data_IF_244837181209
#
_entry.id   IF_244837181209
#
_cell.length_a   1.000
_cell.length_b   1.000
_cell.length_c   1.000
_cell.angle_alpha   90.00
_cell.angle_beta   90.00
_cell.angle_gamma   90.00
#
_symmetry.space_group_name_H-M   'P 1'
#
loop_
_entity.id
_entity.type
_entity.pdbx_description
1 polymer ?
#
# COMPACT_ATOMS: atom_id res chain seq x y z
N UNK A 1 -6.26 -9.53 25.75
CA UNK A 1 -5.37 -8.70 25.05
C UNK A 1 -5.20 -9.50 23.33
N UNK A 2 -7.14 -9.45 22.92
CA UNK A 2 -6.61 -9.46 21.38
C UNK A 2 -6.06 -8.16 20.53
N UNK A 3 -5.28 -8.75 20.01
CA UNK A 3 -4.21 -7.79 18.88
C UNK A 3 -5.63 -6.56 18.14
N UNK A 4 -5.82 -5.64 18.08
CA UNK A 4 -6.87 -5.16 17.00
C UNK A 4 -6.04 -6.00 15.73
N UNK A 5 -7.55 -6.53 15.21
CA UNK A 5 -7.56 -6.54 13.46
C UNK A 5 -6.90 -5.20 13.24
N UNK A 6 -5.62 -5.93 12.08
CA UNK A 6 -5.20 -4.87 11.20
C UNK A 6 -6.01 -4.31 10.12
N UNK A 7 -6.77 -4.90 9.85
CA UNK A 7 -7.50 -5.00 8.68
C UNK A 7 -9.09 -3.62 9.01
N UNK A 8 -8.88 -4.16 10.27
CA UNK A 8 -10.22 -2.90 11.03
C UNK A 8 -9.66 -1.81 11.37
N UNK A 9 -8.06 -1.90 12.09
CA UNK A 9 -7.59 -0.41 11.83
C UNK A 9 -7.69 0.57 10.58
N UNK A 10 -7.07 -0.21 9.62
CA UNK A 10 -6.99 0.84 8.01
C UNK A 10 -8.40 0.60 7.85
N UNK A 11 -9.47 0.06 7.68
CA UNK A 11 -10.67 0.37 7.42
C UNK A 11 -11.09 1.50 8.28
N UNK A 12 -11.01 1.90 9.59
CA UNK A 12 -11.32 2.62 10.63
C UNK A 12 -10.46 3.95 9.61
N UNK A 13 -9.16 3.97 9.87
CA UNK A 13 -8.61 5.33 9.03
C UNK A 13 -9.15 5.71 7.87
N UNK A 14 -9.32 4.94 6.93
CA UNK A 14 -9.91 5.18 5.82
C UNK A 14 -11.09 5.66 5.78
N UNK A 15 -12.58 5.60 6.67
CA UNK A 15 -13.59 6.43 7.42
C UNK A 15 -12.81 7.77 7.60
N UNK A 16 -12.05 7.52 8.51
CA UNK A 16 -11.24 9.00 8.84
C UNK A 16 -11.09 9.95 8.33
N UNK A 17 -10.21 9.43 7.00
CA UNK A 17 -9.32 10.21 6.13
C UNK A 17 -10.66 10.74 5.12
N UNK A 18 -11.55 9.93 5.20
CA UNK A 18 -12.94 10.19 4.29
C UNK A 18 -13.63 11.52 4.85
N UNK A 19 -13.60 11.42 5.60
CA UNK A 19 -14.23 12.61 7.19
C UNK A 19 -13.62 13.58 6.63
N UNK A 20 -12.24 13.63 7.17
CA UNK A 20 -11.33 14.91 6.69
C UNK A 20 -11.82 15.82 5.40
N UNK A 21 -11.63 14.82 3.94
CA UNK A 21 -11.72 14.95 2.97
C UNK A 21 -13.05 15.57 2.82
N UNK A 22 -14.04 15.33 3.22
CA UNK A 22 -15.56 15.77 3.35
C UNK A 22 -15.61 17.27 3.85
N UNK A 23 -15.18 17.26 5.15
CA UNK A 23 -14.85 18.50 5.80
C UNK A 23 -13.83 19.46 5.01
N UNK A 24 -12.66 19.12 4.31
CA UNK A 24 -11.89 20.02 3.72
C UNK A 24 -12.93 20.31 2.47
N UNK A 25 -13.66 19.43 2.03
CA UNK A 25 -14.45 20.20 0.64
C UNK A 25 -15.64 21.08 1.09
N UNK A 26 -15.91 21.83 2.21
CA UNK A 26 -16.75 22.10 2.38
C UNK A 26 -17.94 21.55 2.93
N UNK A 27 -18.21 20.27 2.93
CA UNK A 27 -19.21 19.75 3.44
C UNK A 27 -19.42 19.36 4.84
N UNK A 28 -20.75 19.91 5.48
CA UNK A 28 -21.09 20.05 6.67
C UNK A 28 -21.27 18.70 7.09
N UNK A 29 -21.98 17.55 6.36
CA UNK A 29 -22.71 16.38 6.58
C UNK A 29 -22.14 15.22 7.49
N UNK A 30 -21.55 15.92 8.50
CA UNK A 30 -20.78 14.46 8.99
C UNK A 30 -21.34 14.95 10.76
N UNK A 31 -23.02 14.83 10.48
CA UNK A 31 -24.01 14.49 11.92
C UNK A 31 -23.71 13.53 12.83
N UNK A 32 -22.94 12.56 12.66
CA UNK A 32 -22.58 11.66 13.21
C UNK A 32 -21.65 11.86 14.70
N UNK A 33 -20.78 13.20 13.93
CA UNK A 33 -20.05 13.67 15.35
C UNK A 33 -20.70 14.70 15.95
N UNK A 34 -19.98 14.96 17.17
CA UNK A 34 -20.73 15.78 18.23
C UNK A 34 -20.14 17.37 17.86
N UNK A 35 -20.21 18.40 18.50
CA UNK A 35 -19.52 19.60 17.71
C UNK A 35 -18.45 20.07 17.77
N UNK A 36 -18.06 19.44 19.57
CA UNK A 36 -16.43 19.19 19.57
C UNK A 36 -15.45 18.09 18.95
N UNK A 37 -16.44 17.15 18.64
CA UNK A 37 -15.70 16.24 17.69
C UNK A 37 -15.54 17.29 16.33
N UNK A 38 -16.68 17.36 15.79
CA UNK A 38 -16.26 18.54 14.64
C UNK A 38 -15.42 19.61 14.42
N UNK A 39 -15.31 19.92 15.64
CA UNK A 39 -14.05 21.20 15.29
C UNK A 39 -12.51 20.43 15.47
N UNK A 40 -12.74 19.36 16.13
CA UNK A 40 -11.34 18.80 16.26
C UNK A 40 -10.72 18.00 14.97
N UNK A 41 -12.20 17.62 14.32
CA UNK A 41 -11.67 17.11 13.08
C UNK A 41 -11.60 17.80 11.94
N UNK A 42 -11.93 19.59 11.69
CA UNK A 42 -11.98 20.37 11.54
C UNK A 42 -10.52 21.58 11.52
N UNK A 43 -10.15 21.01 12.76
CA UNK A 43 -8.36 21.42 12.74
C UNK A 43 -7.93 20.73 12.41
N UNK A 44 -7.83 19.03 12.74
CA UNK A 44 -6.85 17.44 11.84
C UNK A 44 -6.94 18.09 10.65
N UNK A 45 -8.18 18.54 9.70
CA UNK A 45 -8.21 18.49 8.10
C UNK A 45 -7.10 19.48 7.53
N UNK A 46 -7.25 21.00 8.55
CA UNK A 46 -6.10 21.82 8.65
C UNK A 46 -4.73 21.64 8.08
N UNK A 47 -4.42 20.45 8.95
CA UNK A 47 -2.76 19.47 9.23
C UNK A 47 -2.75 18.90 7.53
N UNK A 48 -3.24 18.64 6.77
CA UNK A 48 -3.22 18.19 5.39
C UNK A 48 -3.62 18.45 4.44
N UNK A 49 -3.19 18.83 2.66
CA UNK A 49 -3.42 18.81 1.77
C UNK A 49 -4.57 18.16 1.17
N UNK A 50 -5.46 18.44 0.40
CA UNK A 50 -6.55 17.03 -0.16
C UNK A 50 -5.38 16.27 -0.80
N UNK A 51 -4.69 16.92 -1.27
CA UNK A 51 -3.86 15.95 -2.50
C UNK A 51 -3.31 14.47 -1.56
N UNK A 52 -2.77 14.99 -0.28
CA UNK A 52 -2.60 14.23 1.04
C UNK A 52 -3.68 12.94 1.15
N UNK A 53 -4.28 13.29 1.62
CA UNK A 53 -5.29 12.82 2.08
C UNK A 53 -5.82 11.89 0.60
N UNK A 54 -6.26 12.29 -0.21
CA UNK A 54 -6.08 11.18 -1.11
C UNK A 54 -5.33 10.28 -1.70
N UNK A 55 -3.50 10.87 -1.47
CA UNK A 55 -2.99 9.52 -1.61
C UNK A 55 -2.73 8.76 -0.56
N UNK A 56 -3.34 9.22 0.99
CA UNK A 56 -3.04 8.17 2.40
C UNK A 56 -4.50 7.14 2.06
N UNK A 57 -5.46 7.87 1.43
CA UNK A 57 -6.46 6.53 1.02
C UNK A 57 -6.31 5.80 -0.05
N UNK A 58 -5.61 5.95 -1.05
CA UNK A 58 -4.44 5.23 -2.24
C UNK A 58 -4.02 4.41 -1.28
N UNK A 59 -2.93 4.64 -0.62
CA UNK A 59 -1.86 3.98 0.23
C UNK A 59 -2.74 2.68 0.82
N UNK A 60 -4.08 3.10 1.66
CA UNK A 60 -4.58 2.23 2.68
C UNK A 60 -5.16 1.49 1.90
N UNK A 61 -5.57 1.75 1.02
CA UNK A 61 -6.67 0.81 -0.06
C UNK A 61 -5.53 -0.48 -0.64
N UNK A 62 -4.22 -0.09 -0.84
CA UNK A 62 -3.69 -0.81 -1.44
C UNK A 62 -2.81 -1.71 -0.28
N UNK A 63 -2.35 -1.36 0.39
CA UNK A 63 -1.97 -2.09 1.67
C UNK A 63 -2.81 -3.14 2.40
N UNK A 64 -4.85 -2.74 2.12
CA UNK A 64 -5.76 -3.55 2.48
C UNK A 64 -5.79 -4.32 1.85
N UNK A 65 -5.57 -4.41 -0.10
CA UNK A 65 -5.34 -5.66 -0.75
C UNK A 65 -4.34 -6.66 -0.26
N UNK A 66 -3.26 -6.07 -0.05
CA UNK A 66 -1.97 -6.99 0.55
C UNK A 66 -2.40 -7.53 1.47
N UNK A 67 -2.95 -7.24 2.45
CA UNK A 67 -3.25 -7.76 3.66
C UNK A 67 -4.04 -9.08 3.67
N UNK A 68 -4.94 -8.79 3.03
CA UNK A 68 -6.03 -9.98 2.84
C UNK A 68 -5.50 -11.38 2.02
N UNK A 69 -4.56 -11.08 1.08
CA UNK A 69 -3.30 -12.19 0.88
C UNK A 69 -2.74 -12.68 1.63
N UNK A 70 -2.33 -12.00 3.03
CA UNK A 70 -1.25 -12.20 3.05
C UNK A 70 -1.16 -13.18 4.52
N UNK A 71 -0.04 -14.20 4.68
CA UNK A 71 -0.44 -14.65 6.12
C UNK A 71 0.34 -13.78 7.10
N UNK A 72 0.90 -13.01 6.86
CA UNK A 72 1.64 -11.98 7.63
C UNK A 72 1.20 -10.32 7.87
N UNK A 73 -0.30 -10.38 7.95
CA UNK A 73 -0.86 -8.45 7.66
C UNK A 73 -0.21 -7.44 8.67
N UNK A 74 0.38 -8.07 9.94
CA UNK A 74 1.14 -7.33 10.73
C UNK A 74 2.19 -6.58 9.98
N UNK A 75 2.55 -7.30 9.07
CA UNK A 75 4.16 -6.62 8.25
C UNK A 75 3.47 -6.08 7.49
N UNK A 76 2.63 -5.99 6.89
CA UNK A 76 1.87 -4.67 5.64
C UNK A 76 1.52 -3.83 6.48
N UNK A 77 1.17 -4.09 8.11
CA UNK A 77 0.39 -2.79 8.62
C UNK A 77 1.38 -1.97 8.88
N UNK A 78 2.86 -2.17 9.59
CA UNK A 78 4.29 -1.86 9.85
C UNK A 78 4.61 -0.96 8.95
N UNK A 79 4.61 -1.76 7.31
CA UNK A 79 5.35 -0.70 6.26
C UNK A 79 4.44 0.23 5.70
N UNK A 80 3.24 0.22 5.96
CA UNK A 80 2.54 1.29 6.22
C UNK A 80 2.45 2.58 6.93
N UNK A 81 3.13 2.15 8.30
CA UNK A 81 3.25 3.66 9.01
C UNK A 81 4.33 4.20 8.54
N UNK A 82 5.51 3.44 8.48
CA UNK A 82 6.74 3.68 7.61
C UNK A 82 6.23 4.81 6.79
N UNK A 83 5.77 3.94 5.62
CA UNK A 83 5.60 4.68 4.96
C UNK A 83 4.60 6.08 5.03
N UNK A 84 3.27 6.06 5.73
CA UNK A 84 2.64 7.08 5.67
C UNK A 84 3.40 8.46 7.25
N UNK A 85 4.49 7.62 7.78
CA UNK A 85 4.89 8.84 8.66
C UNK A 85 6.58 9.35 8.03
N UNK A 86 6.69 8.49 6.80
CA UNK A 86 8.08 8.95 5.99
C UNK A 86 7.45 10.14 4.84
N UNK A 87 8.69 11.07 4.49
CA UNK A 87 8.46 11.33 3.29
C UNK A 87 8.85 10.42 2.01
N UNK A 88 8.49 9.20 2.31
CA UNK A 88 8.53 7.88 1.85
C UNK A 88 7.62 8.20 -0.18
N UNK A 89 8.11 9.43 -0.26
CA UNK A 89 7.55 9.06 -1.95
C UNK A 89 8.63 8.42 -2.55
N UNK A 90 8.78 7.23 -3.09
CA UNK A 90 9.39 6.87 -3.88
C UNK A 90 9.92 7.59 -4.89
N UNK A 91 9.48 8.62 -5.74
CA UNK A 91 9.18 9.62 -6.52
C UNK A 91 10.51 10.72 -5.59
N UNK A 92 10.73 10.63 -4.31
CA UNK A 92 11.76 11.48 -3.54
C UNK A 92 12.81 10.90 -3.51
N UNK A 93 13.12 9.09 -3.11
CA UNK A 93 13.69 8.68 -3.43
C UNK A 93 15.25 8.90 -4.59
N UNK A 94 14.59 8.81 -5.77
CA UNK A 94 15.53 9.16 -6.93
C UNK A 94 16.07 10.76 -7.15
N UNK A 95 14.95 11.89 -5.95
CA UNK A 95 15.84 12.90 -5.88
C UNK A 95 16.46 12.76 -4.52
N UNK A 96 16.57 12.43 -3.43
CA UNK A 96 17.22 12.39 -2.22
C UNK A 96 18.67 11.45 -2.45
N UNK A 97 18.47 10.24 -2.72
CA UNK A 97 19.36 9.34 -3.15
C UNK A 97 19.73 8.16 -4.40
N UNK A 98 19.94 8.94 -4.93
CA UNK A 98 19.81 8.58 -6.69
C UNK A 98 20.49 7.02 -6.76
N UNK A 99 21.53 7.03 -5.82
CA UNK A 99 22.20 5.67 -6.14
C UNK A 99 21.11 4.14 -5.80
N UNK A 100 20.69 4.99 -4.01
CA UNK A 100 19.70 3.65 -4.20
C UNK A 100 18.77 3.35 -5.06
N UNK A 101 18.08 4.52 -5.54
CA UNK A 101 16.84 4.19 -6.39
C UNK A 101 17.89 3.45 -7.39
N UNK A 102 18.72 3.48 -7.94
CA UNK A 102 19.06 2.82 -8.76
C UNK A 102 19.25 1.06 -9.00
N UNK A 103 19.87 1.47 -7.66
CA UNK A 103 19.96 -0.10 -6.94
C UNK A 103 18.59 -0.65 -7.26
N UNK A 104 17.69 -0.53 -6.03
CA UNK A 104 16.42 -0.67 -6.37
C UNK A 104 15.94 -1.06 -7.44
N UNK A 105 15.87 0.13 -8.45
CA UNK A 105 15.63 -0.55 -9.76
C UNK A 105 16.62 -1.86 -10.40
N UNK A 106 17.59 -1.80 -10.15
CA UNK A 106 17.89 -2.55 -10.71
C UNK A 106 17.81 -4.60 -10.24
N UNK A 107 17.13 -4.39 -8.84
CA UNK A 107 16.66 -5.63 -8.36
C UNK A 107 15.29 -5.80 -8.85
N UNK A 108 14.26 -5.11 -8.96
CA UNK A 108 13.24 -4.93 -10.09
C UNK A 108 13.22 -5.60 -11.41
N UNK A 109 14.27 -5.18 -12.32
CA UNK A 109 14.62 -6.16 -13.34
C UNK A 109 15.03 -7.01 -12.98
N UNK A 110 16.10 -7.58 -12.04
CA UNK A 110 16.41 -9.19 -12.20
C UNK A 110 15.62 -10.05 -11.10
N UNK A 111 14.79 -9.33 -10.54
CA UNK A 111 13.02 -10.32 -10.07
C UNK A 111 12.07 -10.07 -11.40
N UNK A 112 11.96 -9.15 -12.08
CA UNK A 112 11.42 -9.79 -13.49
C UNK A 112 11.76 -10.90 -14.22
N UNK A 113 12.72 -10.95 -14.22
CA UNK A 113 13.75 -11.52 -15.04
C UNK A 113 13.86 -12.98 -14.82
N UNK A 114 13.65 -13.07 -13.41
CA UNK A 114 13.91 -14.11 -12.28
C UNK A 114 12.00 -15.15 -12.75
N UNK A 115 11.32 -13.91 -12.52
CA UNK A 115 9.71 -14.56 -12.76
C UNK A 115 9.65 -14.98 -13.66
N UNK A 116 9.80 -14.40 -15.27
CA UNK A 116 10.34 -14.43 -16.64
C UNK A 116 10.61 -15.61 -16.71
N UNK A 117 11.86 -16.17 -16.16
CA UNK A 117 13.05 -17.39 -16.01
C UNK A 117 12.07 -18.67 -15.95
N UNK A 118 11.08 -18.43 -14.89
CA UNK A 118 11.19 -19.62 -13.72
C UNK A 118 9.76 -19.51 -14.77
N UNK A 119 8.91 -19.16 -15.44
CA UNK A 119 7.84 -19.50 -16.47
C UNK A 119 7.92 -19.98 -17.67
N UNK A 120 9.69 -19.48 -18.45
CA UNK A 120 10.07 -20.48 -19.49
C UNK A 120 10.48 -22.16 -18.99
N UNK A 121 10.93 -21.99 -17.71
CA UNK A 121 11.42 -23.54 -17.54
C UNK A 121 10.39 -24.84 -17.35
N UNK A 122 9.71 -24.15 -17.53
CA UNK A 122 8.08 -25.49 -17.20
C UNK A 122 7.74 -25.92 -18.56
N UNK A 123 8.05 -25.29 -19.73
CA UNK A 123 7.82 -25.78 -21.46
C UNK A 123 8.96 -26.66 -21.36
N UNK A 124 9.75 -27.02 -21.08
CA UNK A 124 10.79 -28.01 -22.01
C UNK A 124 10.79 -29.31 -20.85
N UNK A 125 10.34 -30.31 -20.93
CA UNK A 125 10.64 -31.36 -20.12
C UNK A 125 9.02 -32.44 -20.46
N UNK A 126 8.90 -32.38 -22.05
CA UNK A 126 8.15 -33.38 -22.57
C UNK A 126 8.41 -33.52 -24.01
N UNK A 127 9.68 -34.80 -24.47
CA UNK A 127 9.82 -35.01 -25.61
C UNK A 127 11.01 -36.50 -25.16
N UNK A 128 9.84 -37.17 -25.41
CA UNK A 128 10.70 -38.68 -25.50
C UNK A 128 10.60 -39.52 -26.91
N UNK A 129 11.76 -39.88 -26.99
CA UNK A 129 12.18 -40.54 -28.30
C UNK A 129 11.97 -41.91 -27.73
N UNK A 130 10.96 -42.63 -28.02
CA UNK A 130 10.46 -44.07 -28.31
C UNK A 130 11.30 -44.60 -29.33
N UNK A 131 12.37 -45.50 -29.15
CA UNK A 131 13.07 -46.30 -29.67
C UNK A 131 12.30 -48.19 -29.63
N UNK A 132 11.47 -48.85 -30.68
CA UNK A 132 11.65 -50.26 -31.10
C UNK A 132 12.78 -51.08 -30.90
N UNK A 133 12.86 -52.22 -30.75
CA UNK A 133 13.54 -53.10 -30.73
C UNK A 133 13.88 -53.90 -32.06
N UNK A 134 14.97 -54.21 -32.57
CA UNK A 134 15.46 -55.77 -32.67
C UNK A 134 16.13 -56.42 -31.60
#
# INVERSE_FOLDING_TARGET
DEGKDPQWLIKSWQKWLRNLMVLKMGGEDLTFLSSVERKEAKSQASHFSLKEIVRFIDLLSKTRQSMVLSSQPQIHLELLMVELSSDFEMDNLALREPELAKIYQRILKLEEKLTAKSSSSMTQEKKEPKHNGE
#
